data_IF_648396611902
#
_entry.id   IF_648396611902
#
_cell.length_a   1.000
_cell.length_b   1.000
_cell.length_c   1.000
_cell.angle_alpha   90.00
_cell.angle_beta   90.00
_cell.angle_gamma   90.00
#
_symmetry.space_group_name_H-M   'P 1'
#
loop_
_entity.id
_entity.type
_entity.pdbx_description
1 polymer ?
#
# COMPACT_ATOMS: atom_id res chain seq x y z
N UNK A 1 35.40 10.75 4.64
CA UNK A 1 36.03 10.11 5.44
C UNK A 1 36.48 8.36 5.12
N UNK A 2 35.80 7.74 4.31
CA UNK A 2 35.69 6.82 3.41
C UNK A 2 36.71 6.65 2.86
N UNK A 3 36.54 8.04 2.02
CA UNK A 3 37.97 8.27 0.95
C UNK A 3 39.69 8.57 1.59
N UNK A 4 39.87 9.04 2.41
CA UNK A 4 40.75 9.12 3.69
C UNK A 4 41.25 7.64 4.27
N UNK A 5 40.35 6.69 4.68
CA UNK A 5 40.47 5.53 4.89
C UNK A 5 41.01 4.60 3.79
N UNK A 6 40.62 4.83 2.94
CA UNK A 6 40.54 4.24 1.47
C UNK A 6 42.10 4.19 0.97
N UNK A 7 42.41 5.66 1.20
CA UNK A 7 43.45 6.00 0.32
C UNK A 7 44.87 6.09 1.46
N UNK A 8 44.31 6.42 2.76
CA UNK A 8 46.11 6.25 3.60
C UNK A 8 45.87 5.34 4.62
N UNK A 9 44.62 4.44 4.71
CA UNK A 9 44.45 3.14 5.89
C UNK A 9 44.61 2.18 5.10
N UNK A 10 44.50 1.81 3.62
CA UNK A 10 44.28 0.90 2.97
C UNK A 10 44.56 -0.29 3.59
N UNK A 11 45.72 -0.95 4.09
CA UNK A 11 45.30 -2.21 5.30
C UNK A 11 44.11 -2.45 5.97
N UNK A 12 43.95 -1.13 6.32
CA UNK A 12 42.67 -1.57 7.54
C UNK A 12 41.18 -2.15 6.46
N UNK A 13 41.38 -1.38 5.14
CA UNK A 13 40.45 -1.15 4.39
C UNK A 13 40.28 -3.00 3.65
N UNK A 14 41.50 -3.05 3.42
CA UNK A 14 42.16 -4.40 2.72
C UNK A 14 41.16 -5.89 3.42
N UNK A 15 41.86 -5.10 4.75
CA UNK A 15 41.53 -6.43 5.38
C UNK A 15 40.31 -6.51 6.26
N UNK A 16 39.08 -5.92 6.00
CA UNK A 16 37.56 -5.37 5.94
C UNK A 16 37.42 -5.39 7.52
N UNK A 17 38.65 -4.54 8.15
CA UNK A 17 38.71 -3.57 9.90
C UNK A 17 37.69 -2.71 9.85
N UNK A 18 37.06 -2.20 8.56
CA UNK A 18 36.32 -0.60 8.61
C UNK A 18 34.33 -1.45 9.12
N UNK A 19 34.01 -0.77 9.98
CA UNK A 19 32.71 -1.09 10.78
C UNK A 19 31.64 0.32 10.40
N UNK A 20 30.87 0.58 9.39
CA UNK A 20 30.03 1.23 9.81
C UNK A 20 29.12 1.44 11.02
N UNK A 21 28.64 1.73 12.23
CA UNK A 21 27.95 2.32 13.05
C UNK A 21 26.58 2.26 12.42
N UNK A 22 25.50 1.28 12.66
CA UNK A 22 24.32 1.68 12.39
C UNK A 22 23.58 1.75 13.81
N UNK A 23 23.28 2.77 14.39
CA UNK A 23 22.69 3.37 15.39
C UNK A 23 21.10 2.69 15.35
N UNK A 24 20.27 2.55 16.36
CA UNK A 24 19.21 1.92 15.93
C UNK A 24 18.06 3.52 16.06
N UNK A 25 17.22 3.15 15.08
CA UNK A 25 16.15 4.69 14.89
C UNK A 25 15.35 4.82 16.22
N UNK A 26 15.10 3.75 16.72
CA UNK A 26 13.92 3.87 17.86
C UNK A 26 14.45 3.35 19.04
N UNK A 27 14.13 4.08 20.17
CA UNK A 27 14.34 3.58 21.60
C UNK A 27 13.06 3.53 22.00
N UNK A 28 12.23 2.26 22.37
CA UNK A 28 10.87 1.75 23.12
C UNK A 28 11.05 1.82 24.58
N UNK A 29 10.34 2.30 25.18
CA UNK A 29 10.04 2.40 27.20
C UNK A 29 9.02 2.04 27.16
N UNK A 30 9.14 0.35 27.28
CA UNK A 30 7.37 -0.05 28.62
C UNK A 30 7.69 -0.55 29.74
N UNK A 31 6.95 0.89 31.00
CA UNK A 31 7.18 0.58 31.84
C UNK A 31 8.98 0.04 32.24
N UNK A 32 9.37 -0.84 32.99
CA UNK A 32 10.88 -0.80 33.21
C UNK A 32 11.70 -1.36 32.13
N UNK A 33 11.18 -2.14 30.78
CA UNK A 33 11.83 -2.31 30.07
C UNK A 33 12.03 -1.33 28.66
N UNK A 34 13.38 -1.56 28.07
CA UNK A 34 13.50 -0.73 27.09
C UNK A 34 14.39 -1.97 25.49
N UNK A 35 13.78 -1.38 24.62
CA UNK A 35 13.98 -1.83 23.61
C UNK A 35 14.18 -1.13 22.23
N UNK A 36 15.76 -1.06 21.58
CA UNK A 36 15.60 -0.70 20.59
C UNK A 36 15.69 -1.22 19.23
N UNK A 37 15.25 -0.55 18.27
CA UNK A 37 14.63 -0.99 17.20
C UNK A 37 15.10 -0.14 15.96
N UNK A 38 15.65 -1.12 14.75
CA UNK A 38 16.63 -0.92 13.99
C UNK A 38 15.90 0.26 12.86
N UNK A 39 14.60 0.12 12.46
CA UNK A 39 14.11 0.34 11.52
C UNK A 39 12.83 0.77 11.45
N UNK A 40 12.04 1.26 10.88
CA UNK A 40 10.35 1.12 10.81
C UNK A 40 9.44 -0.24 10.49
N UNK A 41 9.83 -0.69 9.54
CA UNK A 41 9.50 -2.46 10.18
C UNK A 41 9.57 -3.19 10.90
N UNK A 42 10.61 -3.21 12.05
CA UNK A 42 10.70 -3.60 12.98
C UNK A 42 9.72 -3.52 14.32
N UNK A 43 9.55 -2.10 13.91
CA UNK A 43 8.71 -0.91 14.77
C UNK A 43 7.10 -1.15 14.52
N UNK A 44 6.83 -1.47 13.42
CA UNK A 44 5.43 -1.43 13.22
C UNK A 44 5.15 -3.28 13.41
N UNK A 45 6.14 -4.23 13.39
CA UNK A 45 6.29 -5.70 14.06
C UNK A 45 6.00 -5.34 15.02
N UNK A 46 6.90 -4.65 15.65
CA UNK A 46 6.42 -4.80 17.55
C UNK A 46 5.10 -4.51 17.91
N UNK A 47 4.93 -2.71 17.10
CA UNK A 47 3.47 -2.86 17.02
C UNK A 47 2.36 -3.38 17.44
N UNK A 48 2.35 -4.22 16.14
CA UNK A 48 1.38 -5.33 15.66
C UNK A 48 1.67 -6.13 16.51
N UNK A 49 2.51 -6.80 17.29
CA UNK A 49 2.58 -8.02 17.87
C UNK A 49 2.06 -7.59 19.73
N UNK A 50 2.72 -6.11 19.82
CA UNK A 50 2.24 -5.85 21.03
C UNK A 50 0.85 -5.53 21.26
N UNK A 51 0.20 -5.04 20.62
CA UNK A 51 -1.63 -4.79 20.37
C UNK A 51 -1.77 -6.30 20.42
N UNK A 52 -1.83 -7.78 19.85
CA UNK A 52 -2.29 -8.72 20.01
C UNK A 52 -1.97 -9.32 21.47
N UNK A 53 -1.42 -8.81 22.02
CA UNK A 53 -1.13 -9.49 23.49
C UNK A 53 -2.09 -8.91 24.33
N UNK A 54 -2.34 -7.92 24.25
CA UNK A 54 -3.88 -7.12 24.73
C UNK A 54 -5.18 -7.29 24.19
N UNK A 55 -5.05 -7.79 22.76
CA UNK A 55 -6.40 -7.19 22.36
C UNK A 55 -6.53 -8.23 21.15
N UNK A 56 -7.72 -8.59 21.20
CA UNK A 56 -8.18 -9.79 19.93
C UNK A 56 -8.82 -9.03 18.86
N UNK A 57 -9.05 -9.42 17.27
CA UNK A 57 -9.73 -9.05 16.34
C UNK A 57 -11.06 -9.94 16.15
N UNK A 58 -12.27 -9.70 15.91
CA UNK A 58 -12.97 -10.09 15.45
C UNK A 58 -13.82 -9.99 14.40
N UNK A 59 -14.23 -11.32 13.28
CA UNK A 59 -15.39 -10.95 12.23
C UNK A 59 -16.35 -11.36 12.55
N UNK A 60 -17.37 -10.96 11.94
CA UNK A 60 -18.63 -11.14 12.40
C UNK A 60 -19.25 -12.24 14.15
N UNK A 61 -18.18 -11.56 14.85
CA UNK A 61 -18.58 -11.87 16.14
C UNK A 61 -18.06 -13.17 16.65
N UNK A 62 -16.86 -13.65 15.98
CA UNK A 62 -16.09 -14.60 16.21
C UNK A 62 -14.59 -14.05 16.05
N UNK A 63 -14.09 -14.44 17.14
CA UNK A 63 -12.39 -14.30 17.35
C UNK A 63 -11.50 -14.45 16.36
N UNK A 64 -10.53 -14.28 15.32
CA UNK A 64 -9.69 -13.91 14.54
C UNK A 64 -8.58 -14.86 15.62
N UNK A 65 -8.07 -16.23 15.21
CA UNK A 65 -6.78 -16.53 15.03
C UNK A 65 -5.79 -15.26 15.50
N UNK A 66 -4.68 -14.92 16.40
CA UNK A 66 -4.00 -14.07 16.20
C UNK A 66 -2.75 -14.02 15.92
N UNK A 67 -2.73 -15.37 14.99
CA UNK A 67 -1.79 -15.51 13.75
C UNK A 67 -2.27 -14.99 12.79
N UNK A 68 -3.71 -15.35 12.13
CA UNK A 68 -4.06 -14.50 11.11
C UNK A 68 -3.99 -12.98 11.00
N UNK A 69 -4.92 -12.62 12.55
CA UNK A 69 -4.82 -10.96 12.77
C UNK A 69 -3.84 -10.35 12.85
N UNK A 70 -2.19 -11.25 13.20
CA UNK A 70 -1.08 -10.56 12.81
C UNK A 70 -0.86 -10.18 11.65
N UNK A 71 -0.93 -11.51 10.63
CA UNK A 71 -0.81 -11.40 9.26
C UNK A 71 -1.59 -10.56 8.70
N UNK A 72 -2.54 -10.47 8.92
CA UNK A 72 -3.49 -9.05 8.38
C UNK A 72 -2.85 -7.83 8.37
N UNK A 73 -3.11 -7.39 9.41
CA UNK A 73 -2.34 -6.02 9.83
C UNK A 73 -0.86 -5.68 9.58
N UNK A 74 0.05 -7.02 9.11
CA UNK A 74 1.51 -6.62 8.55
C UNK A 74 0.97 -6.42 7.24
N UNK A 75 -0.04 -6.84 6.40
CA UNK A 75 -0.02 -7.25 5.38
C UNK A 75 -0.48 -5.04 4.91
N UNK A 76 -1.83 -5.12 6.03
CA UNK A 76 -2.37 -3.71 5.46
C UNK A 76 -1.49 -2.41 6.13
N UNK A 77 -0.09 -2.46 7.16
CA UNK A 77 0.92 -2.07 7.56
C UNK A 77 1.64 -1.61 6.00
N UNK A 78 2.32 -2.96 5.14
CA UNK A 78 2.43 -2.83 3.87
C UNK A 78 1.77 -1.70 2.84
N UNK A 79 0.75 -1.80 2.31
CA UNK A 79 -0.43 -1.37 1.80
C UNK A 79 0.09 0.36 2.30
N UNK A 80 -0.41 0.73 3.17
CA UNK A 80 0.00 1.70 3.58
C UNK A 80 0.82 2.73 3.76
N UNK A 81 1.91 1.87 3.80
CA UNK A 81 3.60 2.71 3.54
C UNK A 81 3.57 2.84 2.05
N UNK A 82 3.52 1.95 0.73
CA UNK A 82 3.00 1.25 -0.25
C UNK A 82 2.48 3.39 -0.55
N UNK A 83 0.97 3.28 -0.29
CA UNK A 83 0.26 4.58 -0.80
C UNK A 83 0.67 5.81 -0.12
N UNK A 84 1.19 6.00 0.79
CA UNK A 84 2.21 7.55 1.22
C UNK A 84 3.33 7.47 0.49
N UNK A 85 3.54 6.76 -0.55
CA UNK A 85 4.61 6.81 -1.48
C UNK A 85 4.24 6.89 -2.69
N UNK A 86 3.37 6.44 -3.17
CA UNK A 86 2.40 7.07 -4.61
C UNK A 86 2.14 8.40 -4.50
N UNK A 87 2.84 9.14 -6.32
CA UNK A 87 2.04 10.41 -6.54
C UNK A 87 1.20 10.34 -6.25
N UNK A 88 0.80 11.91 -5.62
CA UNK A 88 -0.06 12.80 -4.90
C UNK A 88 -1.76 12.67 -5.94
N UNK A 89 -1.37 12.63 -7.32
CA UNK A 89 -1.98 12.51 -8.23
C UNK A 89 -3.45 11.19 -8.45
N UNK A 90 -3.24 10.44 -7.97
CA UNK A 90 -4.18 9.46 -7.90
C UNK A 90 -4.79 9.38 -6.02
N UNK A 91 -5.83 8.97 -6.15
CA UNK A 91 -6.74 9.01 -5.29
C UNK A 91 -6.09 8.07 -4.05
N UNK A 92 -6.32 8.11 -2.53
CA UNK A 92 -5.26 7.06 -1.95
C UNK A 92 -6.81 5.67 -1.68
N UNK A 93 -7.85 6.14 -1.33
CA UNK A 93 -9.30 5.37 -1.30
C UNK A 93 -9.09 4.20 -2.41
N UNK A 94 -9.35 4.76 -3.54
CA UNK A 94 -9.47 3.92 -4.71
C UNK A 94 -8.02 3.14 -4.65
N UNK A 95 -6.92 3.39 -4.61
CA UNK A 95 -5.68 2.79 -4.32
C UNK A 95 -5.68 1.50 -3.71
N UNK A 96 -6.39 2.14 -2.38
CA UNK A 96 -6.20 0.98 -1.06
C UNK A 96 -7.55 0.07 -1.48
N UNK A 97 -8.79 0.45 -2.28
CA UNK A 97 -9.40 -0.09 -2.32
C UNK A 97 -9.24 -1.30 -3.49
N UNK A 98 -8.57 -1.14 -4.78
CA UNK A 98 -7.46 -2.16 -5.41
C UNK A 98 -6.92 -3.30 -4.58
N UNK A 99 -6.07 -2.91 -3.60
CA UNK A 99 -5.34 -3.56 -2.84
C UNK A 99 -6.27 -4.95 -2.30
N UNK A 100 -7.68 -4.35 -2.23
CA UNK A 100 -8.36 -5.50 -1.56
C UNK A 100 -9.33 -5.89 -2.47
N UNK A 101 -9.25 -5.68 -3.78
CA UNK A 101 -10.43 -6.37 -4.78
C UNK A 101 -8.93 -7.82 -5.52
N UNK A 102 -9.21 -8.90 -6.23
CA UNK A 102 -8.81 -9.21 -7.44
C UNK A 102 -8.37 -8.63 -8.15
N UNK A 103 -7.19 -8.79 -8.52
CA UNK A 103 -6.28 -8.23 -9.62
C UNK A 103 -6.72 -8.61 -10.67
N UNK A 104 -6.91 -7.31 -11.74
CA UNK A 104 -7.03 -7.34 -12.88
C UNK A 104 -5.80 -7.51 -14.18
N UNK A 105 -5.43 -9.30 -14.42
CA UNK A 105 -4.15 -9.38 -15.01
C UNK A 105 -4.53 -8.39 -16.17
N UNK A 106 -3.26 -7.87 -16.81
CA UNK A 106 -2.99 -7.41 -18.31
C UNK A 106 -2.95 -8.17 -19.13
N UNK A 107 -2.96 -9.79 -19.11
CA UNK A 107 -3.08 -10.10 -19.86
C UNK A 107 -4.71 -10.75 -20.58
N UNK A 108 -5.33 -10.35 -19.78
CA UNK A 108 -7.15 -10.51 -19.75
C UNK A 108 -7.26 -9.05 -20.16
N UNK A 109 -6.56 -8.47 -20.30
CA UNK A 109 -7.47 -6.93 -21.15
C UNK A 109 -7.27 -6.81 -22.64
N UNK A 110 -6.63 -7.82 -23.61
CA UNK A 110 -6.34 -7.49 -24.76
C UNK A 110 -7.33 -8.30 -26.11
N UNK A 111 -8.28 -8.69 -24.98
CA UNK A 111 -9.48 -9.76 -25.88
C UNK A 111 -10.99 -8.69 -25.87
N UNK A 112 -11.88 -8.45 -26.52
CA UNK A 112 -12.91 -8.30 -26.45
C UNK A 112 -14.02 -8.94 -25.29
N UNK A 113 -14.10 -9.91 -25.23
CA UNK A 113 -14.67 -10.37 -24.48
C UNK A 113 -14.61 -10.19 -22.63
N UNK A 114 -13.10 -9.13 -22.84
CA UNK A 114 -13.27 -8.59 -21.34
C UNK A 114 -13.94 -7.08 -21.00
N UNK A 115 -14.25 -6.67 -21.77
CA UNK A 115 -15.31 -5.78 -21.17
C UNK A 115 -16.24 -5.69 -20.38
N UNK A 116 -16.83 -6.91 -20.20
CA UNK A 116 -17.86 -7.35 -19.09
C UNK A 116 -16.79 -7.56 -17.81
N UNK A 117 -15.49 -8.54 -17.53
CA UNK A 117 -14.94 -8.47 -16.39
C UNK A 117 -14.13 -7.28 -15.57
N UNK A 118 -14.04 -6.49 -16.97
CA UNK A 118 -13.39 -4.86 -16.09
C UNK A 118 -14.90 -4.10 -16.10
N UNK A 119 -16.12 -4.16 -16.16
CA UNK A 119 -17.27 -3.48 -15.85
C UNK A 119 -17.62 -4.06 -14.29
N UNK A 120 -17.73 -5.43 -14.10
CA UNK A 120 -17.65 -5.94 -12.83
C UNK A 120 -16.77 -5.48 -12.37
N UNK A 121 -15.07 -5.63 -12.04
CA UNK A 121 -14.27 -5.05 -11.72
C UNK A 121 -14.73 -3.23 -11.31
N UNK A 122 -14.94 -2.77 -12.39
CA UNK A 122 -15.59 -1.40 -11.79
C UNK A 122 -16.25 -0.95 -11.09
N UNK A 123 -17.37 -1.81 -10.66
CA UNK A 123 -18.69 -1.97 -10.35
C UNK A 123 -18.13 -2.37 -8.82
N UNK A 124 -17.24 -3.15 -8.57
CA UNK A 124 -16.60 -4.44 -7.05
C UNK A 124 -15.78 -3.06 -6.35
N UNK A 125 -15.17 -1.87 -7.25
CA UNK A 125 -13.82 -1.13 -6.55
C UNK A 125 -15.07 0.32 -6.15
N UNK A 126 -16.02 0.48 -7.11
CA UNK A 126 -17.16 1.90 -6.72
C UNK A 126 -17.49 1.17 -5.60
N UNK A 127 -18.37 0.02 -5.36
CA UNK A 127 -18.69 -0.81 -4.05
C UNK A 127 -17.95 -0.66 -2.75
N UNK A 128 -16.77 -1.12 -3.29
CA UNK A 128 -15.44 -1.13 -2.16
C UNK A 128 -14.94 0.11 -1.83
N UNK A 129 -15.20 1.56 -2.42
CA UNK A 129 -14.30 2.68 -1.85
C UNK A 129 -15.23 3.13 -1.55
N UNK A 130 -16.75 3.35 -1.72
CA UNK A 130 -17.21 4.12 -0.85
C UNK A 130 -17.70 3.36 0.53
N UNK A 131 -17.20 2.31 0.84
CA UNK A 131 -17.33 1.45 1.73
C UNK A 131 -16.41 1.59 3.48
N UNK A 132 -14.90 2.18 2.39
CA UNK A 132 -13.83 2.42 2.72
C UNK A 132 -13.52 3.65 2.96
N UNK A 133 -13.70 4.69 2.07
CA UNK A 133 -14.07 6.52 2.53
C UNK A 133 -14.80 6.88 3.34
N UNK A 134 -14.38 7.73 3.92
CA UNK A 134 -14.91 8.40 4.38
C UNK A 134 -16.48 9.12 4.69
N UNK A 135 -17.44 9.06 5.53
CA UNK A 135 -18.76 9.41 5.29
C UNK A 135 -19.31 10.65 4.09
N UNK A 136 -18.31 11.09 4.29
CA UNK A 136 -18.20 12.84 3.03
C UNK A 136 -18.16 12.56 1.77
N UNK A 137 -17.53 11.58 1.57
CA UNK A 137 -17.16 11.27 0.41
C UNK A 137 -17.92 10.35 -0.37
N UNK A 138 -17.64 10.80 -1.73
CA UNK A 138 -18.95 9.89 -2.75
C UNK A 138 -17.91 9.85 -4.25
N UNK A 139 -17.86 8.46 -4.29
CA UNK A 139 -17.09 7.81 -5.60
C UNK A 139 -18.14 7.40 -6.63
N UNK A 140 -18.41 7.85 -7.70
CA UNK A 140 -18.53 7.15 -9.05
C UNK A 140 -17.51 6.94 -10.36
N UNK A 141 -17.23 5.63 -10.29
CA UNK A 141 -16.08 4.94 -11.23
C UNK A 141 -17.08 4.93 -12.77
N UNK A 142 -16.62 5.10 -13.70
CA UNK A 142 -17.28 5.18 -15.34
C UNK A 142 -15.92 4.75 -15.97
N UNK A 143 -15.92 3.80 -17.19
CA UNK A 143 -15.16 3.00 -17.92
C UNK A 143 -15.58 3.96 -19.14
N UNK A 144 -14.06 4.04 -19.42
CA UNK A 144 -14.34 5.33 -20.90
C UNK A 144 -13.44 4.65 -22.14
N UNK A 145 -13.83 3.98 -22.56
CA UNK A 145 -13.34 3.89 -24.13
C UNK A 145 -12.58 4.65 -25.28
N UNK A 146 -11.69 4.22 -25.26
CA UNK A 146 -10.23 5.00 -25.87
C UNK A 146 -10.37 4.38 -27.66
N UNK A 147 -10.19 4.83 -28.64
CA UNK A 147 -10.18 4.91 -30.37
C UNK A 147 -9.05 3.78 -29.94
N UNK A 148 -7.79 3.74 -29.57
CA UNK A 148 -6.78 3.01 -30.01
C UNK A 148 -6.70 1.61 -29.01
N UNK A 149 -8.07 1.07 -28.85
CA UNK A 149 -8.23 -0.62 -28.03
C UNK A 149 -7.70 0.00 -26.91
N UNK A 150 -7.86 1.09 -26.11
CA UNK A 150 -7.19 1.68 -24.36
C UNK A 150 -8.31 1.74 -23.86
N UNK A 151 -8.04 1.44 -22.44
CA UNK A 151 -9.45 2.19 -21.40
C UNK A 151 -9.19 2.95 -20.78
N UNK A 152 -9.74 4.01 -19.98
CA UNK A 152 -9.25 4.82 -18.99
C UNK A 152 -10.85 4.15 -17.73
N UNK A 153 -10.27 4.62 -16.19
CA UNK A 153 -11.62 4.68 -15.65
C UNK A 153 -11.74 6.22 -15.11
N UNK A 154 -12.69 6.59 -15.62
CA UNK A 154 -13.33 8.13 -15.06
C UNK A 154 -13.47 8.24 -13.17
N UNK A 155 -12.92 8.96 -12.98
CA UNK A 155 -13.63 8.69 -11.53
C UNK A 155 -14.40 10.25 -11.03
N UNK A 156 -14.94 10.15 -10.88
CA UNK A 156 -16.18 11.08 -10.50
C UNK A 156 -15.74 11.27 -8.59
N UNK A 157 -15.47 11.75 -8.00
CA UNK A 157 -15.40 12.41 -6.45
C UNK A 157 -16.21 13.24 -6.23
N UNK A 158 -17.07 13.45 -5.40
CA UNK A 158 -18.02 14.31 -4.50
C UNK A 158 -17.23 14.43 -2.83
N UNK A 159 -16.61 15.50 -2.55
CA UNK A 159 -16.73 16.17 -1.25
C UNK A 159 -17.66 16.49 -0.60
N UNK A 160 -18.61 15.69 0.72
CA UNK A 160 -19.88 16.97 0.83
C UNK A 160 -20.83 17.83 -0.11
N UNK A 161 -20.72 16.55 -1.37
CA UNK A 161 -22.05 16.75 -2.45
C UNK A 161 -21.04 17.58 -3.58
N UNK A 162 -19.60 18.19 -3.06
CA UNK A 162 -18.91 19.35 -4.22
C UNK A 162 -18.00 18.41 -5.05
N UNK A 163 -17.82 18.50 -6.44
CA UNK A 163 -17.17 17.60 -7.08
C UNK A 163 -15.90 18.14 -6.64
N UNK A 164 -14.91 16.96 -6.77
CA UNK A 164 -13.68 17.18 -6.63
C UNK A 164 -12.91 16.74 -7.90
N UNK A 165 -12.58 17.88 -8.46
CA UNK A 165 -11.69 17.63 -9.94
C UNK A 165 -9.96 17.48 -10.03
N UNK A 166 -9.45 16.95 -8.70
CA UNK A 166 -8.04 17.17 -8.02
C UNK A 166 -7.95 15.45 -8.45
N UNK A 167 -8.84 14.51 -8.54
CA UNK A 167 -8.50 13.27 -9.12
C UNK A 167 -8.22 12.83 -10.54
N UNK A 168 -7.27 12.39 -10.77
CA UNK A 168 -7.28 11.94 -12.41
C UNK A 168 -7.25 10.66 -12.53
N UNK A 169 -8.34 10.29 -13.58
CA UNK A 169 -8.29 9.06 -14.25
C UNK A 169 -7.38 7.90 -14.11
N UNK A 170 -7.62 6.45 -14.10
CA UNK A 170 -6.95 5.73 -14.16
C UNK A 170 -6.68 4.98 -15.85
N UNK A 171 -5.65 4.98 -16.19
CA UNK A 171 -5.47 4.59 -17.69
C UNK A 171 -4.94 3.13 -17.54
N UNK A 172 -5.43 2.20 -18.90
CA UNK A 172 -4.47 0.98 -19.27
C UNK A 172 -3.04 0.81 -18.55
N UNK A 173 -2.45 1.66 -18.59
CA UNK A 173 -0.76 1.98 -18.18
C UNK A 173 -0.56 1.29 -17.21
N UNK A 174 -1.62 2.23 -15.92
CA UNK A 174 -1.13 1.59 -14.58
C UNK A 174 -1.40 0.61 -14.08
N UNK A 175 -2.16 -0.07 -14.68
CA UNK A 175 -2.34 -1.60 -14.24
C UNK A 175 -1.19 -2.76 -14.63
N UNK A 176 0.09 -1.96 -15.53
CA UNK A 176 1.18 -2.43 -15.89
C UNK A 176 2.54 -2.16 -15.01
N UNK A 177 2.24 -0.92 -13.83
CA UNK A 177 2.93 -0.60 -13.26
C UNK A 177 3.64 -1.57 -12.27
N UNK A 178 4.59 -1.05 -11.66
CA UNK A 178 4.82 -1.57 -10.78
C UNK A 178 4.41 -0.94 -9.55
N UNK A 179 3.57 -0.11 -9.45
CA UNK A 179 2.72 0.31 -7.97
C UNK A 179 2.06 -0.25 -7.73
N UNK A 180 1.03 -0.75 -8.97
CA UNK A 180 0.00 -1.57 -9.36
C UNK A 180 0.31 -2.69 -8.66
N UNK A 181 1.48 -3.52 -9.19
CA UNK A 181 1.88 -5.14 -8.40
C UNK A 181 2.23 -4.91 -7.43
N UNK A 182 2.67 -3.95 -6.76
CA UNK A 182 3.19 -4.02 -5.08
C UNK A 182 2.20 -3.38 -4.09
N UNK A 183 0.48 -3.42 -4.90
CA UNK A 183 -0.63 -3.34 -4.07
C UNK A 183 -1.49 -4.27 -4.08
N UNK A 184 -1.32 -5.27 -5.07
CA UNK A 184 -2.23 -5.94 -5.38
C UNK A 184 -1.11 -8.03 -5.24
N UNK A 185 0.24 -7.61 -4.69
CA UNK A 185 0.93 -8.69 -3.98
C UNK A 185 0.50 -8.89 -2.51
#
# INVERSE_FOLDING_TARGET
>A
LLTLLARKMKPLFDQGRIYIAQPPLYKIKKGKSEKYIANDFELNRFLTTSFFDSSNLFSENKPVPAADSQSILLNYSKIDNILKNVSKSKDKYILKSMAFISPIIANDADQSDNLDAISKYIKSLCDLVNIISPINFTYDLTLNELDDNSYEIIISKKVNGVPDTSVSPINKKFFSSKTYHSLVK
#
